data_IF_915682331989
#
_entry.id   IF_915682331989
#
_cell.length_a   1.000
_cell.length_b   1.000
_cell.length_c   1.000
_cell.angle_alpha   90.00
_cell.angle_beta   90.00
_cell.angle_gamma   90.00
#
_symmetry.space_group_name_H-M   'P 1'
#
loop_
_entity.id
_entity.type
_entity.pdbx_description
1 polymer ?
#
# COMPACT_ATOMS: atom_id res chain seq x y z
N UNK A 1 24.69 21.19 -16.06
CA UNK A 1 24.02 20.85 -15.26
C UNK A 1 24.92 20.67 -13.79
N UNK A 2 24.57 21.01 -12.77
CA UNK A 2 25.61 21.32 -11.63
C UNK A 2 25.58 19.69 -10.68
N UNK A 3 26.79 19.65 -9.94
CA UNK A 3 27.14 18.21 -9.58
C UNK A 3 25.74 18.34 -8.26
N UNK A 4 25.51 19.47 -7.80
CA UNK A 4 24.74 19.59 -6.53
C UNK A 4 22.88 19.21 -7.21
N UNK A 5 22.64 19.67 -8.43
CA UNK A 5 21.59 19.44 -9.02
C UNK A 5 21.49 17.94 -9.25
N UNK A 6 22.12 17.24 -10.03
CA UNK A 6 22.30 16.03 -10.02
C UNK A 6 22.40 14.80 -8.87
N UNK A 7 22.66 15.73 -7.76
CA UNK A 7 22.84 14.62 -6.32
C UNK A 7 21.36 15.10 -5.74
N UNK A 8 20.80 15.85 -5.73
CA UNK A 8 19.33 16.29 -5.88
C UNK A 8 18.70 15.56 -6.41
N UNK A 9 18.35 15.40 -7.73
CA UNK A 9 17.43 14.83 -8.42
C UNK A 9 17.92 13.02 -8.52
N UNK A 10 18.96 12.38 -7.86
CA UNK A 10 19.80 11.52 -8.06
C UNK A 10 18.85 10.67 -6.09
N UNK A 11 18.54 11.65 -5.18
CA UNK A 11 17.92 11.58 -4.12
C UNK A 11 16.32 11.10 -4.20
N UNK A 12 16.08 12.19 -5.07
CA UNK A 12 14.89 12.35 -5.54
C UNK A 12 13.95 11.03 -5.77
N UNK A 13 14.98 10.60 -6.63
CA UNK A 13 14.50 9.10 -7.40
C UNK A 13 14.62 8.01 -6.59
N UNK A 14 16.06 7.73 -5.63
CA UNK A 14 16.04 7.03 -4.81
C UNK A 14 14.85 7.04 -3.83
N UNK A 15 13.94 8.51 -2.86
CA UNK A 15 13.51 8.47 -2.03
C UNK A 15 11.94 8.18 -2.74
N UNK A 16 11.69 8.25 -3.72
CA UNK A 16 10.34 7.95 -4.45
C UNK A 16 10.36 6.47 -4.82
N UNK A 17 11.76 5.46 -5.33
CA UNK A 17 11.71 4.58 -5.46
C UNK A 17 11.60 3.62 -3.53
N UNK A 18 12.02 4.24 -2.61
CA UNK A 18 11.77 3.80 -1.38
C UNK A 18 10.20 3.91 -0.51
N UNK A 19 9.82 4.92 -1.08
CA UNK A 19 8.73 5.28 -0.88
C UNK A 19 7.11 4.03 -1.78
N UNK A 20 7.44 3.83 -2.79
CA UNK A 20 6.82 3.15 -3.54
C UNK A 20 7.14 1.40 -3.25
N UNK A 21 8.40 0.98 -2.97
CA UNK A 21 8.36 -0.41 -1.61
C UNK A 21 8.23 -0.26 -0.38
N UNK A 22 7.25 0.57 0.21
CA UNK A 22 7.28 0.89 1.98
C UNK A 22 5.73 -0.05 2.05
N UNK A 23 5.70 -0.56 2.56
CA UNK A 23 4.23 -1.89 3.01
C UNK A 23 2.92 -1.07 3.06
N UNK A 24 3.15 -0.09 3.85
CA UNK A 24 2.24 0.58 4.50
C UNK A 24 1.90 1.08 2.76
N UNK A 25 2.62 2.05 2.53
CA UNK A 25 2.09 2.89 0.70
C UNK A 25 1.43 2.15 0.03
N UNK A 26 2.36 1.09 -0.09
CA UNK A 26 2.09 -0.41 -1.34
C UNK A 26 0.33 -0.61 -0.92
N UNK A 27 0.02 -0.92 0.34
CA UNK A 27 -1.35 -1.50 0.61
C UNK A 27 -2.28 -0.38 0.74
N UNK A 28 -2.15 0.70 1.18
CA UNK A 28 -2.85 1.61 0.66
C UNK A 28 -3.19 2.39 -0.19
N UNK A 29 -2.43 2.52 -1.62
CA UNK A 29 -2.32 2.92 -2.39
C UNK A 29 -3.41 1.88 -3.60
N UNK A 30 -3.24 0.62 -3.32
CA UNK A 30 -3.82 -0.29 -4.28
C UNK A 30 -5.29 -1.06 -3.33
N UNK A 31 -5.25 -0.67 -2.30
CA UNK A 31 -6.80 -1.16 -2.18
C UNK A 31 -7.50 -0.15 -0.84
N UNK A 32 -8.59 0.25 -1.13
CA UNK A 32 -9.35 1.18 0.08
C UNK A 32 -10.71 0.55 -0.17
N UNK A 33 -11.23 1.33 0.92
CA UNK A 33 -12.88 1.14 1.37
C UNK A 33 -13.74 2.29 0.77
N UNK A 34 -14.93 1.70 0.55
CA UNK A 34 -15.67 2.70 0.60
C UNK A 34 -17.13 2.16 1.08
N UNK A 35 -17.71 2.23 2.10
CA UNK A 35 -18.75 1.69 2.69
C UNK A 35 -18.31 0.02 3.03
N UNK A 36 -18.97 -0.67 2.13
CA UNK A 36 -19.40 -2.01 2.10
C UNK A 36 -18.53 -2.54 0.64
N UNK A 37 -17.58 -1.57 -0.29
CA UNK A 37 -17.35 -1.82 -1.37
C UNK A 37 -16.02 -1.82 -0.87
N UNK A 38 -14.84 -2.80 -1.69
CA UNK A 38 -13.71 -3.34 -1.01
C UNK A 38 -12.87 -3.24 -2.44
N UNK A 39 -12.33 -2.00 -2.96
CA UNK A 39 -11.79 -1.64 -4.01
C UNK A 39 -10.16 -2.14 -4.10
N UNK A 40 -9.83 -3.23 -5.38
CA UNK A 40 -8.45 -3.59 -4.92
C UNK A 40 -7.93 -3.62 -6.77
N UNK A 41 -7.12 -2.82 -6.54
CA UNK A 41 -6.73 -2.11 -7.97
C UNK A 41 -8.23 -2.10 -8.92
N UNK A 42 -8.19 -2.92 -9.89
CA UNK A 42 -9.38 -2.57 -10.81
C UNK A 42 -10.33 -3.62 -10.86
N UNK A 43 -10.27 -3.85 -9.07
CA UNK A 43 -11.53 -5.18 -8.93
C UNK A 43 -12.27 -4.28 -7.40
N UNK A 44 -13.85 -4.66 -7.49
CA UNK A 44 -14.69 -3.88 -6.42
C UNK A 44 -15.37 -5.44 -5.82
N UNK A 45 -14.99 -5.74 -4.76
CA UNK A 45 -15.80 -6.40 -4.25
C UNK A 45 -16.91 -6.00 -2.59
N UNK A 46 -18.02 -6.78 -2.87
CA UNK A 46 -19.10 -6.05 -2.28
C UNK A 46 -19.07 -6.90 -0.33
N UNK A 47 -18.55 -6.48 0.61
CA UNK A 47 -18.07 -6.61 1.75
C UNK A 47 -19.28 -7.67 2.58
N UNK A 48 -20.55 -7.02 2.18
CA UNK A 48 -21.85 -7.84 3.13
C UNK A 48 -22.33 -9.00 2.17
N UNK A 49 -21.30 -9.43 1.32
CA UNK A 49 -21.60 -10.70 0.82
C UNK A 49 -20.66 -11.60 1.75
N UNK A 50 -20.07 -11.49 2.21
CA UNK A 50 -18.69 -12.05 2.94
C UNK A 50 -19.61 -12.35 4.61
N UNK A 51 -19.45 -13.08 5.43
CA UNK A 51 -19.99 -13.20 7.13
C UNK A 51 -18.61 -12.81 7.30
N UNK A 52 -17.45 -13.59 6.71
CA UNK A 52 -16.03 -13.05 7.65
C UNK A 52 -15.11 -12.67 7.06
N UNK A 53 -14.08 -11.69 7.15
CA UNK A 53 -13.38 -11.21 6.51
C UNK A 53 -11.79 -11.87 7.14
N UNK A 54 -11.16 -12.60 6.35
CA UNK A 54 -9.50 -13.25 7.13
C UNK A 54 -8.56 -12.49 6.55
N UNK A 55 -7.42 -11.95 7.13
CA UNK A 55 -6.00 -10.97 7.32
C UNK A 55 -5.25 -12.56 7.42
N UNK A 56 -4.44 -12.88 6.36
CA UNK A 56 -3.35 -13.92 6.41
C UNK A 56 -2.24 -13.45 5.99
N UNK A 57 -0.88 -13.18 6.79
CA UNK A 57 0.28 -12.53 6.17
C UNK A 57 1.24 -13.33 6.87
N UNK A 58 2.38 -13.28 5.51
CA UNK A 58 3.76 -13.98 6.18
C UNK A 58 4.96 -13.02 5.46
N UNK A 59 5.67 -13.15 5.75
CA UNK A 59 6.95 -12.68 5.46
C UNK A 59 7.57 -11.21 6.56
N UNK A 60 8.66 -10.51 5.81
CA UNK A 60 9.41 -9.64 6.93
C UNK A 60 8.51 -8.20 7.00
N UNK A 61 7.83 -8.23 6.00
CA UNK A 61 7.07 -6.81 5.71
C UNK A 61 5.49 -7.24 6.57
N UNK A 62 5.13 -8.63 6.71
CA UNK A 62 3.85 -8.82 6.75
C UNK A 62 3.09 -8.39 8.03
N UNK A 63 3.50 -8.16 8.88
CA UNK A 63 3.03 -7.74 10.23
C UNK A 63 2.68 -5.80 9.65
N UNK A 64 3.45 -5.13 8.91
CA UNK A 64 3.14 -3.72 7.95
C UNK A 64 2.18 -3.48 7.50
N UNK A 65 2.25 -4.66 6.83
CA UNK A 65 0.88 -5.10 5.51
C UNK A 65 0.08 -5.00 6.01
N UNK A 66 -0.36 -6.00 7.48
CA UNK A 66 -1.60 -6.56 8.09
C UNK A 66 -2.08 -4.83 8.43
N UNK A 67 -0.88 -4.50 9.30
CA UNK A 67 -1.57 -2.92 10.27
C UNK A 67 -2.53 -1.93 8.83
N UNK A 68 -1.45 -1.90 8.04
CA UNK A 68 -2.48 -0.84 6.70
C UNK A 68 -3.75 -1.59 6.79
N UNK A 69 -3.79 -2.65 6.12
CA UNK A 69 -5.22 -3.56 5.90
C UNK A 69 -6.25 -3.46 7.36
N UNK A 70 -5.86 -3.79 9.01
CA UNK A 70 -6.70 -3.41 9.94
C UNK A 70 -6.87 -1.66 9.73
N UNK A 71 -6.44 -0.85 9.37
CA UNK A 71 -6.65 0.56 9.42
C UNK A 71 -8.24 0.78 8.12
N UNK A 72 -7.88 -0.36 7.30
CA UNK A 72 -8.87 0.08 6.04
C UNK A 72 -10.07 -0.63 6.50
N UNK A 73 -10.00 -1.85 6.44
CA UNK A 73 -11.34 -2.88 7.06
C UNK A 73 -11.89 -2.51 8.53
#
# INVERSE_FOLDING_TARGET
>A
MSVEKLRGDARDIFEAGLRAADPIVAVTEHLKRDGDKLHIQDRVYELNEFENIYVIGMGKAAASMAHAIEVIL
#
